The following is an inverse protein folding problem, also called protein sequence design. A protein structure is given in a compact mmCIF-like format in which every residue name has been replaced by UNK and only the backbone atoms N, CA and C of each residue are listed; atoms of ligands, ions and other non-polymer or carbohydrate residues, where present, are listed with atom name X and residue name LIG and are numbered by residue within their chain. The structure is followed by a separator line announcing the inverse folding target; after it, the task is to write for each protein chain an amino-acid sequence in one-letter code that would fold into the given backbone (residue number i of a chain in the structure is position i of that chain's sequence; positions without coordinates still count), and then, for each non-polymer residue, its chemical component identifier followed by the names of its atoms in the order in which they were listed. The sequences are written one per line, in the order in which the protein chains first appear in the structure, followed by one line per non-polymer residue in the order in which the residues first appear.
data_IF_653579951720
#
_entry.id   IF_653579951720
#
_cell.length_a   1.000
_cell.length_b   1.000
_cell.length_c   1.000
_cell.angle_alpha   90.00
_cell.angle_beta   90.00
_cell.angle_gamma   90.00
#
_symmetry.space_group_name_H-M   'P 1'
#
loop_
_entity.id
_entity.type
_entity.pdbx_description
1 polymer ?
#
# COMPACT_ATOMS: atom_id res chain seq x y z
N UNK A 1 36.93 58.33 -21.56
CA UNK A 1 36.39 58.07 -22.80
C UNK A 1 37.14 56.99 -23.38
N UNK A 2 37.08 55.94 -23.08
CA UNK A 2 36.80 54.56 -24.11
C UNK A 2 36.11 53.21 -23.77
N UNK A 3 34.69 53.08 -24.72
CA UNK A 3 33.69 51.97 -24.10
C UNK A 3 34.79 50.44 -23.78
N UNK A 4 34.70 49.80 -22.97
CA UNK A 4 34.80 48.29 -22.92
C UNK A 4 33.48 47.36 -23.23
N UNK A 5 33.13 47.21 -23.92
CA UNK A 5 32.55 45.76 -24.23
C UNK A 5 32.74 44.78 -23.38
N UNK A 6 31.91 43.79 -22.90
CA UNK A 6 31.29 42.68 -23.08
C UNK A 6 30.21 41.91 -22.12
N UNK A 7 29.17 41.67 -22.56
CA UNK A 7 27.98 40.86 -22.84
C UNK A 7 28.68 39.22 -22.13
N UNK A 8 28.40 39.07 -20.83
CA UNK A 8 28.92 37.43 -20.76
C UNK A 8 27.88 37.19 -19.76
N UNK A 9 26.50 36.88 -19.99
CA UNK A 9 25.81 35.97 -19.35
C UNK A 9 26.25 34.66 -18.67
N UNK A 10 26.60 34.79 -17.21
CA UNK A 10 26.72 33.24 -16.44
C UNK A 10 25.28 32.71 -15.82
N UNK A 11 24.85 32.41 -17.18
CA UNK A 11 23.81 31.15 -16.69
C UNK A 11 24.32 29.72 -16.19
N UNK A 12 24.42 29.78 -14.81
CA UNK A 12 25.09 28.63 -14.34
C UNK A 12 24.01 27.17 -14.45
N UNK A 13 24.13 26.50 -15.84
CA UNK A 13 23.84 25.47 -16.41
C UNK A 13 23.07 24.85 -14.88
N UNK A 14 21.80 24.18 -15.17
CA UNK A 14 21.30 23.03 -14.26
C UNK A 14 22.65 22.24 -14.42
N UNK A 15 23.18 21.51 -13.67
CA UNK A 15 24.08 20.32 -13.79
C UNK A 15 22.96 19.04 -14.03
N UNK A 16 23.19 18.50 -15.07
CA UNK A 16 21.58 17.14 -15.07
C UNK A 16 22.07 16.12 -13.87
N UNK A 17 20.80 16.04 -13.50
CA UNK A 17 21.02 14.47 -12.11
C UNK A 17 20.07 13.24 -12.75
N UNK A 18 20.33 13.36 -13.88
CA UNK A 18 19.64 11.91 -14.56
C UNK A 18 19.78 10.84 -14.21
N UNK A 19 20.72 10.43 -13.44
CA UNK A 19 21.36 9.17 -12.86
C UNK A 19 20.59 9.10 -11.52
N UNK A 20 21.36 10.10 -10.79
CA UNK A 20 20.53 10.23 -9.13
C UNK A 20 18.92 9.86 -9.17
N UNK A 21 18.34 10.74 -9.82
CA UNK A 21 16.62 10.40 -9.88
C UNK A 21 16.35 8.95 -10.59
N UNK A 22 17.06 8.41 -11.58
CA UNK A 22 16.46 7.09 -12.02
C UNK A 22 16.66 5.83 -10.37
N UNK A 23 17.97 6.35 -10.07
CA UNK A 23 18.17 5.10 -9.09
C UNK A 23 16.86 5.18 -8.04
N UNK A 24 16.74 6.77 -7.67
CA UNK A 24 15.67 7.41 -6.66
C UNK A 24 14.43 6.53 -6.96
N UNK A 25 13.88 6.34 -8.23
CA UNK A 25 12.73 5.84 -8.85
C UNK A 25 12.34 4.47 -8.70
N UNK A 26 13.89 3.56 -9.21
CA UNK A 26 13.92 2.12 -9.03
C UNK A 26 13.95 1.76 -7.66
N UNK A 27 14.63 2.51 -6.88
CA UNK A 27 14.28 1.99 -4.98
C UNK A 27 13.28 2.31 -4.73
N UNK A 28 12.12 3.44 -4.69
CA UNK A 28 11.00 3.81 -4.66
C UNK A 28 9.49 2.69 -4.99
N UNK A 29 10.08 2.63 -6.49
CA UNK A 29 9.07 1.09 -7.00
C UNK A 29 9.70 -0.11 -6.05
N UNK A 30 10.31 -0.48 -6.52
CA UNK A 30 10.87 -1.65 -5.42
C UNK A 30 10.56 -1.88 -3.74
N UNK A 31 10.35 -0.56 -3.42
CA UNK A 31 10.18 -0.59 -2.16
C UNK A 31 8.53 -0.65 -2.09
N UNK A 32 7.93 -0.01 -2.71
CA UNK A 32 6.23 -0.12 -2.89
C UNK A 32 5.98 -1.37 -3.32
N UNK A 33 6.71 -1.94 -4.05
CA UNK A 33 6.31 -3.62 -4.62
C UNK A 33 6.59 -4.46 -3.76
N UNK A 34 7.90 -4.64 -3.26
CA UNK A 34 8.11 -5.50 -1.87
C UNK A 34 6.87 -5.24 -0.71
N UNK A 35 6.22 -4.23 -0.43
CA UNK A 35 5.29 -3.96 0.56
C UNK A 35 4.32 -4.80 0.06
N UNK A 36 3.65 -4.49 -1.25
CA UNK A 36 2.78 -5.11 -1.66
C UNK A 36 2.77 -6.58 -1.74
N UNK A 37 4.24 -7.36 -1.97
CA UNK A 37 4.16 -8.97 -1.97
C UNK A 37 4.11 -9.32 -0.38
N UNK A 38 4.46 -8.78 0.41
CA UNK A 38 4.58 -9.10 1.78
C UNK A 38 3.10 -8.59 2.39
N UNK A 39 2.24 -7.74 1.93
CA UNK A 39 0.65 -7.37 2.09
C UNK A 39 0.16 -8.95 1.74
N UNK A 40 0.05 -9.50 0.44
CA UNK A 40 -0.30 -10.54 -0.07
C UNK A 40 -0.23 -11.30 0.37
N UNK A 41 0.69 -12.13 1.28
CA UNK A 41 1.00 -12.83 1.73
C UNK A 41 -0.28 -12.71 2.99
N UNK A 42 -0.21 -11.59 4.01
CA UNK A 42 -0.73 -11.41 5.03
C UNK A 42 -2.53 -11.27 4.30
N UNK A 43 -2.25 -10.92 3.29
CA UNK A 43 -4.01 -10.85 2.69
C UNK A 43 -4.50 -12.24 2.59
N UNK A 44 -3.72 -13.35 1.89
CA UNK A 44 -3.62 -14.46 1.97
C UNK A 44 -4.48 -15.27 3.24
N UNK A 45 -3.94 -14.90 4.38
CA UNK A 45 -4.01 -15.29 5.09
C UNK A 45 -5.02 -14.77 6.01
N UNK A 46 -5.36 -13.63 5.79
CA UNK A 46 -6.74 -12.93 6.21
C UNK A 46 -7.69 -13.30 5.83
N UNK A 47 -8.10 -14.00 4.32
CA UNK A 47 -8.87 -14.38 3.20
C UNK A 47 -9.18 -16.08 4.45
N UNK A 48 -8.29 -16.72 4.32
CA UNK A 48 -8.68 -17.66 5.44
C UNK A 48 -9.04 -17.95 6.50
N UNK A 49 -8.47 -16.42 7.34
CA UNK A 49 -9.23 -16.27 8.62
C UNK A 49 -10.96 -15.88 8.55
N UNK A 50 -11.32 -15.04 7.25
CA UNK A 50 -12.34 -14.85 6.61
C UNK A 50 -13.21 -15.85 6.61
N UNK A 51 -12.79 -16.89 5.95
CA UNK A 51 -13.69 -18.23 5.79
C UNK A 51 -14.20 -19.28 7.03
N UNK A 52 -12.70 -19.22 7.75
CA UNK A 52 -13.14 -19.67 9.38
C UNK A 52 -13.94 -18.99 9.84
N UNK A 53 -14.81 -17.78 9.86
CA UNK A 53 -15.67 -16.69 10.40
C UNK A 53 -16.86 -17.30 10.50
N UNK A 54 -17.14 -17.13 8.76
CA UNK A 54 -18.16 -17.27 7.85
C UNK A 54 -18.64 -18.77 8.69
N UNK A 55 -17.69 -19.93 8.24
CA UNK A 55 -18.10 -21.34 8.50
C UNK A 55 -18.54 -21.19 10.13
N UNK A 56 -17.73 -20.73 11.09
CA UNK A 56 -18.13 -20.85 12.21
C UNK A 56 -19.64 -19.77 12.47
N UNK A 57 -19.64 -18.45 11.94
CA UNK A 57 -20.90 -18.48 11.96
C UNK A 57 -22.18 -19.09 11.73
N UNK A 58 -22.02 -20.39 10.32
CA UNK A 58 -23.36 -20.79 10.16
C UNK A 58 -23.93 -21.77 11.30
N UNK A 59 -22.86 -22.28 12.36
CA UNK A 59 -23.23 -22.88 13.10
C UNK A 59 -23.21 -22.51 14.90
N UNK A 60 -22.86 -21.76 14.66
CA UNK A 60 -22.46 -21.19 16.30
C UNK A 60 -23.79 -20.11 16.56
N UNK A 61 -24.78 -20.60 17.79
CA UNK A 61 -25.76 -19.57 18.41
C UNK A 61 -25.33 -18.83 19.27
N UNK A 62 -25.98 -17.87 18.63
CA UNK A 62 -25.38 -16.46 18.89
C UNK A 62 -26.35 -15.46 19.43
N UNK A 63 -26.36 -14.15 20.57
CA UNK A 63 -27.15 -13.28 20.55
C UNK A 63 -26.66 -12.26 19.69
N UNK A 64 -27.43 -11.36 18.92
CA UNK A 64 -27.00 -9.82 17.96
C UNK A 64 -25.94 -9.83 18.10
N UNK A 65 -25.96 -9.28 19.68
CA UNK A 65 -24.92 -8.31 20.11
C UNK A 65 -23.47 -9.61 19.99
N UNK A 66 -23.48 -10.43 20.27
CA UNK A 66 -22.56 -11.45 20.47
C UNK A 66 -22.04 -11.25 18.66
N UNK A 67 -23.13 -11.79 17.46
CA UNK A 67 -22.98 -11.66 16.42
C UNK A 67 -22.38 -10.32 15.28
N UNK A 68 -22.35 -9.32 16.21
CA UNK A 68 -22.45 -7.59 15.47
C UNK A 68 -20.61 -7.84 15.89
N UNK A 69 -19.91 -8.21 16.34
CA UNK A 69 -18.55 -8.26 16.46
C UNK A 69 -17.91 -8.97 15.16
N UNK A 70 -18.49 -10.02 14.62
CA UNK A 70 -18.08 -10.37 14.01
C UNK A 70 -18.46 -10.11 12.52
N UNK A 71 -19.64 -9.62 12.40
CA UNK A 71 -19.67 -8.72 11.21
C UNK A 71 -18.94 -7.51 11.21
N UNK A 72 -18.71 -6.91 12.40
CA UNK A 72 -17.55 -5.98 11.64
C UNK A 72 -16.48 -6.22 11.45
N UNK A 73 -15.57 -7.43 11.95
CA UNK A 73 -14.72 -7.92 11.68
C UNK A 73 -14.82 -8.37 10.23
N UNK A 74 -15.99 -9.06 10.21
CA UNK A 74 -15.69 -9.36 8.56
C UNK A 74 -15.82 -8.33 7.50
N UNK A 75 -16.28 -7.14 8.27
CA UNK A 75 -16.65 -5.90 6.87
C UNK A 75 -14.91 -5.37 7.18
N UNK A 76 -14.45 -4.75 7.53
CA UNK A 76 -13.06 -4.44 8.07
C UNK A 76 -11.95 -5.36 7.06
N UNK A 77 -11.72 -6.93 7.29
CA UNK A 77 -11.94 -7.74 5.91
C UNK A 77 -11.75 -7.59 4.54
N UNK A 78 -13.06 -7.73 4.47
CA UNK A 78 -13.57 -7.01 3.12
C UNK A 78 -12.88 -5.77 2.47
N UNK A 79 -13.25 -4.74 3.45
CA UNK A 79 -12.95 -3.34 2.74
C UNK A 79 -11.22 -3.31 2.80
N UNK A 80 -10.73 -4.11 3.75
CA UNK A 80 -8.80 -3.87 3.04
C UNK A 80 -8.47 -5.13 1.95
N UNK A 81 -9.30 -5.99 1.38
CA UNK A 81 -9.06 -6.58 0.36
C UNK A 81 -9.30 -5.67 -0.88
N UNK A 82 -10.19 -5.71 -1.04
CA UNK A 82 -11.38 -4.79 -1.78
C UNK A 82 -10.00 -3.29 -1.78
N UNK A 83 -9.53 -2.66 -1.34
CA UNK A 83 -8.54 -1.75 -0.97
C UNK A 83 -7.39 -1.95 -1.72
N UNK A 84 -6.96 -3.24 -1.15
CA UNK A 84 -5.77 -4.09 -2.28
C UNK A 84 -5.99 -3.87 -3.49
N UNK A 85 -7.44 -4.17 -3.74
CA UNK A 85 -8.02 -4.54 -5.50
C UNK A 85 -7.93 -3.82 -6.12
N UNK A 86 -8.21 -2.57 -5.35
CA UNK A 86 -8.79 -0.79 -5.93
C UNK A 86 -7.28 -0.39 -6.41
N UNK A 87 -6.12 -0.93 -5.28
CA UNK A 87 -4.92 -0.31 -5.12
C UNK A 87 -4.10 -0.80 -6.79
N UNK A 88 -4.27 -2.14 -6.59
CA UNK A 88 -3.60 -3.26 -7.60
C UNK A 88 -4.25 -2.54 -9.49
N UNK A 89 -5.41 -2.26 -9.11
CA UNK A 89 -6.66 -1.65 -10.52
C UNK A 89 -5.60 -0.76 -11.27
N UNK A 90 -5.72 0.38 -9.83
CA UNK A 90 -5.00 1.72 -10.42
C UNK A 90 -3.59 2.42 -10.52
N UNK A 91 -2.82 1.06 -10.07
CA UNK A 91 -1.15 1.31 -9.85
C UNK A 91 -0.91 0.86 -11.27
N UNK A 92 -0.25 2.49 -11.77
CA UNK A 92 0.85 2.63 -12.93
C UNK A 92 2.22 2.62 -12.73
N UNK A 93 2.74 1.80 -14.03
CA UNK A 93 4.84 2.26 -13.68
C UNK A 93 4.36 3.71 -14.24
N UNK A 94 5.43 3.93 -13.53
CA UNK A 94 5.25 5.81 -13.90
C UNK A 94 6.24 6.24 -15.08
N UNK A 95 6.32 5.26 -16.28
CA UNK A 95 6.59 5.49 -17.51
C UNK A 95 6.41 6.75 -18.19
N UNK A 96 7.22 7.30 -18.53
CA UNK A 96 6.75 8.67 -19.28
C UNK A 96 6.37 9.87 -18.26
N UNK A 97 6.45 9.93 -16.63
CA UNK A 97 6.63 10.87 -16.09
C UNK A 97 7.91 11.62 -15.64
N UNK A 98 7.88 12.83 -15.41
CA UNK A 98 9.33 13.36 -15.16
C UNK A 98 9.63 13.25 -14.02
N UNK A 99 10.87 13.03 -13.70
CA UNK A 99 12.09 12.51 -12.30
C UNK A 99 11.00 12.94 -11.17
N UNK A 100 10.57 14.27 -10.64
CA UNK A 100 10.11 14.80 -9.87
C UNK A 100 8.24 14.45 -9.48
N UNK A 101 8.02 13.88 -10.98
CA UNK A 101 6.54 13.48 -10.80
C UNK A 101 6.70 12.23 -10.54
N UNK A 102 7.47 11.22 -11.24
CA UNK A 102 7.82 9.57 -11.07
C UNK A 102 8.28 9.82 -9.61
N UNK A 103 8.70 10.40 -9.10
CA UNK A 103 9.23 10.59 -7.43
C UNK A 103 7.87 10.75 -6.52
N UNK A 104 7.02 11.62 -6.38
CA UNK A 104 6.18 11.87 -5.93
C UNK A 104 5.00 10.85 -5.97
N UNK A 105 4.51 10.41 -7.40
CA UNK A 105 3.33 9.36 -7.31
C UNK A 105 4.11 7.80 -6.59
N UNK A 106 5.25 8.04 -6.62
CA UNK A 106 5.67 6.15 -6.06
C UNK A 106 5.20 6.55 -4.50
N UNK A 107 5.62 7.78 -4.43
CA UNK A 107 6.10 8.16 -2.38
C UNK A 107 4.32 7.87 -2.03
N UNK A 108 3.53 8.78 -2.94
CA UNK A 108 1.91 8.36 -2.52
C UNK A 108 1.94 7.15 -2.89
N UNK A 109 2.17 6.24 -3.49
CA UNK A 109 1.68 4.40 -3.68
C UNK A 109 2.22 3.91 -2.68
N UNK A 110 3.32 4.21 -2.20
CA UNK A 110 3.75 3.62 -1.00
C UNK A 110 2.94 3.94 0.20
N UNK A 111 2.90 5.33 0.66
CA UNK A 111 1.35 5.23 1.71
C UNK A 111 0.48 5.02 1.37
N UNK A 112 -0.22 4.28 0.48
CA UNK A 112 -1.26 3.76 0.34
C UNK A 112 -1.32 1.99 0.68
N UNK A 113 0.08 1.63 0.37
CA UNK A 113 0.03 0.46 0.46
C UNK A 113 0.98 0.11 1.68
N UNK A 114 1.37 0.96 1.96
CA UNK A 114 1.87 0.55 4.03
C UNK A 114 0.44 0.88 4.81
N UNK A 115 -0.27 1.54 4.16
CA UNK A 115 -1.43 1.47 4.94
C UNK A 115 -2.58 0.38 5.03
N UNK A 116 -2.81 -0.04 3.54
CA UNK A 116 -3.44 -1.19 3.28
C UNK A 116 -2.60 -2.27 3.72
N UNK A 117 -1.81 -2.37 4.18
CA UNK A 117 -0.56 -3.85 4.61
C UNK A 117 -1.36 -4.11 5.99
N UNK A 118 -1.02 -2.41 6.85
CA UNK A 118 -1.71 -2.02 8.31
C UNK A 118 -2.89 -2.68 8.21
N UNK A 119 -3.77 -2.05 7.55
CA UNK A 119 -5.05 -2.09 7.40
C UNK A 119 -5.50 -4.35 7.67
N UNK A 120 -4.95 -5.04 6.68
CA UNK A 120 -4.60 -6.18 6.73
C UNK A 120 -4.84 -6.93 7.60
N UNK A 121 -3.55 -6.48 8.64
CA UNK A 121 -2.92 -6.78 9.76
C UNK A 121 -3.70 -6.73 10.70
N UNK A 122 -4.15 -5.59 10.58
CA UNK A 122 -5.72 -5.17 11.95
C UNK A 122 -6.53 -5.91 12.35
N UNK A 123 -7.02 -6.45 10.35
CA UNK A 123 -8.02 -7.08 10.53
C UNK A 123 -8.16 -8.62 10.64
N UNK A 124 -6.60 -9.34 10.58
CA UNK A 124 -6.36 -10.25 10.40
C UNK A 124 -6.23 -10.71 11.95
N UNK A 125 -5.42 -10.05 12.37
CA UNK A 125 -5.85 -10.27 14.44
C UNK A 125 -6.88 -9.77 15.28
N UNK A 126 -7.25 -9.15 14.36
CA UNK A 126 -9.00 -9.10 14.93
C UNK A 126 -9.61 -10.37 14.63
N UNK A 127 -9.65 -11.08 13.32
CA UNK A 127 -9.90 -12.25 13.37
C UNK A 127 -9.78 -13.39 14.20
N UNK A 128 -8.56 -13.72 14.10
CA UNK A 128 -7.58 -14.46 15.10
C UNK A 128 -8.11 -14.69 16.47
N UNK A 129 -8.49 -13.10 16.61
CA UNK A 129 -9.26 -13.41 18.39
C UNK A 129 -10.44 -13.81 18.36
N UNK A 130 -11.64 -13.58 17.33
CA UNK A 130 -12.84 -14.09 17.10
C UNK A 130 -12.80 -15.27 17.04
N UNK A 131 -11.91 -16.42 16.81
CA UNK A 131 -11.76 -17.80 16.12
C UNK A 131 -11.53 -18.34 17.94
N UNK A 132 -12.22 -19.35 17.92
CA UNK A 132 -11.47 -20.44 19.00
C UNK A 132 -10.44 -20.78 19.01
N UNK A 133 -9.80 -20.38 20.13
CA UNK A 133 -8.06 -21.02 19.73
C UNK A 133 -8.32 -22.45 19.67
N UNK A 134 -7.98 -23.20 18.44
CA UNK A 134 -7.72 -24.66 18.09
C UNK A 134 -6.43 -24.64 19.38
N UNK A 135 -7.19 -25.65 20.67
CA UNK A 135 -6.04 -26.46 21.31
C UNK A 135 -5.24 -26.90 20.66
N UNK A 136 -3.91 -27.53 21.06
CA UNK A 136 -2.83 -27.78 20.29
C UNK A 136 -3.11 -29.24 20.21
#
# INVERSE_FOLDING_TARGET
MKQIFSLTVLVLILVGCSDGSKKQIEALKKETMDIHDEAMKDLAEMNRTSRKLKEFLTVATMTPEQSQQFTSVLADIEKADDEMTTWMSAYEDPKGMSSAEAVHYLQEQKQKIEKNRDDIRAALEAGKKLLPQTGQ
#
